data_IF_266115034354
#
_entry.id   IF_266115034354
#
_cell.length_a   1.000
_cell.length_b   1.000
_cell.length_c   1.000
_cell.angle_alpha   90.00
_cell.angle_beta   90.00
_cell.angle_gamma   90.00
#
_symmetry.space_group_name_H-M   'P 1'
#
loop_
_entity.id
_entity.type
_entity.pdbx_description
1 polymer ?
#
# COMPACT_ATOMS: atom_id res chain seq x y z
N UNK A 1 12.79 -11.77 6.99
CA UNK A 1 13.81 -10.68 5.72
C UNK A 1 12.87 -10.32 4.67
N UNK A 2 11.44 -10.71 3.98
CA UNK A 2 10.79 -10.37 3.22
C UNK A 2 10.18 -9.24 3.45
N UNK A 3 9.44 -8.53 4.52
CA UNK A 3 8.78 -7.19 4.70
C UNK A 3 9.88 -6.04 4.34
N UNK A 4 11.21 -5.99 4.67
CA UNK A 4 12.58 -4.54 4.48
C UNK A 4 12.04 -4.61 2.86
N UNK A 5 12.05 -5.40 1.73
CA UNK A 5 12.27 -5.10 0.34
C UNK A 5 10.90 -4.66 -0.18
N UNK A 6 9.93 -5.05 0.33
CA UNK A 6 8.57 -4.36 0.00
C UNK A 6 8.44 -3.01 0.34
N UNK A 7 9.06 -2.86 1.44
CA UNK A 7 8.77 -1.41 2.05
C UNK A 7 9.57 0.07 1.32
N UNK A 8 11.46 -1.48 0.74
CA UNK A 8 11.86 -0.61 -0.22
C UNK A 8 11.24 -0.26 -1.48
N UNK A 9 10.21 -0.78 -2.16
CA UNK A 9 9.44 -1.08 -3.34
C UNK A 9 8.62 -0.14 -2.98
N UNK A 10 7.72 0.32 -2.43
CA UNK A 10 6.92 1.04 -1.64
C UNK A 10 7.31 2.61 -1.93
N UNK A 11 8.70 2.54 -1.28
CA UNK A 11 9.29 4.36 -1.35
C UNK A 11 9.82 4.39 -2.27
N UNK A 12 9.83 3.36 -3.19
CA UNK A 12 10.48 3.70 -4.57
C UNK A 12 9.78 3.83 -5.20
N UNK A 13 8.22 3.24 -5.31
CA UNK A 13 6.86 3.79 -5.90
C UNK A 13 6.59 5.04 -5.42
N UNK A 14 7.12 5.88 -4.70
CA UNK A 14 6.81 7.15 -4.32
C UNK A 14 5.73 7.11 -3.01
N UNK A 15 5.72 6.66 -2.22
CA UNK A 15 5.23 6.43 -0.93
C UNK A 15 5.69 6.83 0.40
N UNK A 16 5.25 7.25 1.13
CA UNK A 16 5.68 7.32 2.53
C UNK A 16 5.39 6.40 3.81
N UNK A 17 6.38 6.06 4.42
CA UNK A 17 6.35 5.01 5.64
C UNK A 17 5.34 5.50 6.73
N UNK A 18 4.49 4.79 6.92
CA UNK A 18 3.59 5.37 7.79
C UNK A 18 4.50 4.85 9.23
N UNK A 19 4.11 3.34 9.46
CA UNK A 19 5.12 3.14 10.51
C UNK A 19 5.64 1.84 10.31
N UNK A 20 6.95 1.26 10.58
CA UNK A 20 7.25 0.56 10.53
C UNK A 20 6.96 -1.17 11.90
N UNK A 21 6.72 -0.65 12.88
CA UNK A 21 6.51 -1.13 13.67
C UNK A 21 5.48 -1.03 14.70
N UNK A 22 4.96 -1.58 16.04
CA UNK A 22 4.43 -1.63 17.35
C UNK A 22 5.51 -0.42 17.97
N UNK A 23 6.26 -0.36 17.64
CA UNK A 23 7.61 0.22 18.70
C UNK A 23 7.79 1.80 17.70
N UNK A 24 6.98 2.17 16.77
CA UNK A 24 7.46 3.65 16.28
C UNK A 24 6.07 4.36 16.92
N UNK A 25 5.33 3.96 17.08
CA UNK A 25 3.98 5.29 17.91
C UNK A 25 2.77 3.90 18.51
N UNK A 26 2.42 4.29 19.11
CA UNK A 26 1.06 3.91 20.02
C UNK A 26 -0.23 4.36 18.64
N UNK A 27 -0.76 3.59 18.18
CA UNK A 27 -2.52 3.46 17.59
C UNK A 27 -3.11 2.51 17.90
N UNK A 28 -4.09 3.43 18.79
CA UNK A 28 -5.39 2.96 18.89
C UNK A 28 -6.58 2.67 18.11
N UNK A 29 -6.98 1.61 18.12
CA UNK A 29 -7.98 0.51 17.33
C UNK A 29 -9.52 1.39 17.87
N UNK A 30 -10.11 1.83 17.06
CA UNK A 30 -11.81 2.61 17.28
C UNK A 30 -12.35 1.51 17.01
N UNK A 31 -12.93 0.96 18.41
CA UNK A 31 -13.75 -0.44 18.23
C UNK A 31 -14.38 -0.50 19.63
N UNK A 32 -13.93 0.16 20.53
CA UNK A 32 -13.81 0.43 22.23
C UNK A 32 -13.78 1.61 22.80
N UNK A 33 -15.40 2.01 22.72
CA UNK A 33 -15.84 3.14 23.16
C UNK A 33 -15.31 3.14 24.48
N UNK A 34 -15.26 2.41 25.33
CA UNK A 34 -14.90 1.84 26.76
C UNK A 34 -13.28 3.03 26.62
N UNK A 35 -11.91 2.24 25.74
CA UNK A 35 -10.38 2.96 25.68
C UNK A 35 -10.69 4.19 25.74
N UNK A 36 -11.51 5.44 24.36
CA UNK A 36 -11.37 6.86 24.78
C UNK A 36 -12.07 7.50 26.17
N UNK A 37 -13.28 6.43 26.53
CA UNK A 37 -14.16 7.00 28.04
C UNK A 37 -13.66 6.92 29.16
N UNK A 38 -12.56 5.69 29.36
CA UNK A 38 -12.24 5.22 30.63
C UNK A 38 -10.48 6.04 30.72
N UNK A 39 -10.84 7.36 32.04
CA UNK A 39 -9.47 8.08 32.32
C UNK A 39 -9.06 8.80 31.41
N UNK A 40 -7.50 9.18 31.26
CA UNK A 40 -6.54 9.72 30.91
C UNK A 40 -6.43 8.66 29.87
N UNK A 41 -6.63 8.22 28.50
CA UNK A 41 -6.25 6.98 27.52
C UNK A 41 -4.96 7.68 27.17
N UNK A 42 -5.24 8.91 26.64
CA UNK A 42 -4.37 9.72 25.66
C UNK A 42 -2.99 9.57 26.55
N UNK A 43 -2.82 10.68 28.04
CA UNK A 43 -2.14 10.68 28.38
C UNK A 43 -1.22 9.56 28.98
N UNK A 44 -1.87 8.73 29.32
CA UNK A 44 -1.23 7.39 29.25
C UNK A 44 -0.64 6.51 28.14
N UNK A 45 -1.24 6.53 26.84
CA UNK A 45 -0.66 6.43 25.69
C UNK A 45 0.46 7.49 25.38
N UNK A 46 0.67 8.72 25.74
CA UNK A 46 1.92 9.72 25.72
C UNK A 46 2.83 9.22 26.65
N UNK A 47 2.77 9.11 27.51
CA UNK A 47 3.53 8.43 29.31
C UNK A 47 4.02 7.53 28.32
N UNK A 48 3.20 6.77 28.12
CA UNK A 48 4.34 5.09 27.41
C UNK A 48 4.77 5.21 25.52
N UNK A 49 4.47 6.67 25.48
CA UNK A 49 4.96 6.45 24.15
C UNK A 49 6.45 7.43 23.64
N UNK A 50 6.51 8.16 25.38
CA UNK A 50 7.43 9.51 25.39
C UNK A 50 7.14 10.46 24.17
N UNK A 51 8.04 9.97 22.63
CA UNK A 51 8.14 11.34 22.12
C UNK A 51 7.70 10.88 20.85
N UNK A 52 7.24 9.85 20.47
CA UNK A 52 6.79 9.04 19.96
C UNK A 52 5.12 9.55 19.24
N UNK A 53 4.73 9.36 17.83
CA UNK A 53 3.26 9.71 17.56
C UNK A 53 2.14 9.08 18.42
N UNK A 54 1.41 9.12 18.75
CA UNK A 54 0.15 8.94 19.47
C UNK A 54 -1.17 9.21 17.92
N UNK A 55 -1.81 7.68 17.80
CA UNK A 55 -3.38 7.74 16.90
C UNK A 55 -4.08 7.17 17.47
N UNK A 56 -5.55 7.10 16.82
CA UNK A 56 -6.56 6.35 16.92
C UNK A 56 -7.16 6.37 15.92
N UNK A 57 -7.70 5.03 15.50
CA UNK A 57 -8.39 4.46 14.43
C UNK A 57 -9.77 4.93 14.81
N UNK A 58 -10.53 5.27 14.11
CA UNK A 58 -12.09 6.03 14.33
C UNK A 58 -12.97 5.65 13.23
N UNK A 59 -14.22 5.47 13.21
CA UNK A 59 -15.47 4.52 12.77
C UNK A 59 -16.40 5.29 12.18
N UNK A 60 -16.76 6.94 13.12
CA UNK A 60 -17.57 7.76 13.36
C UNK A 60 -17.15 9.55 13.42
N UNK A 61 -17.83 10.06 13.34
CA UNK A 61 -17.39 11.50 13.81
C UNK A 61 -17.17 11.92 15.10
N UNK A 62 -18.21 11.71 16.03
CA UNK A 62 -18.37 11.24 16.99
C UNK A 62 -17.23 11.07 17.63
N UNK A 63 -16.78 9.25 17.69
CA UNK A 63 -15.42 9.37 17.92
C UNK A 63 -14.34 10.22 17.34
N UNK A 64 -14.27 10.82 16.45
CA UNK A 64 -12.84 11.39 15.63
C UNK A 64 -13.02 12.61 16.61
N UNK A 65 -13.92 13.52 16.91
CA UNK A 65 -14.62 14.43 18.17
C UNK A 65 -13.96 13.78 19.66
N UNK A 66 -14.41 12.94 20.02
CA UNK A 66 -13.76 12.34 21.15
C UNK A 66 -12.06 12.23 21.14
N UNK A 67 -11.61 11.52 19.96
CA UNK A 67 -10.13 11.03 19.84
C UNK A 67 -9.68 11.93 19.72
N UNK A 68 -10.06 13.25 19.05
CA UNK A 68 -9.59 14.87 18.79
C UNK A 68 -9.20 15.61 20.03
N UNK A 69 -10.30 15.53 21.14
CA UNK A 69 -9.85 15.96 22.08
C UNK A 69 -9.08 15.28 23.31
N UNK A 70 -9.05 14.28 23.28
CA UNK A 70 -8.07 13.57 23.73
C UNK A 70 -6.59 13.72 22.93
N UNK A 71 -6.82 14.66 21.93
CA UNK A 71 -5.53 14.72 21.89
C UNK A 71 -4.43 13.76 21.23
N UNK A 72 -5.72 12.92 20.47
CA UNK A 72 -4.88 11.76 18.97
C UNK A 72 -4.98 11.78 18.16
N UNK A 73 -3.73 12.03 16.96
CA UNK A 73 -3.91 11.93 15.46
C UNK A 73 -5.30 10.86 14.74
N UNK A 74 -5.68 11.42 14.22
CA UNK A 74 -7.16 10.79 13.97
C UNK A 74 -6.44 9.85 12.38
N UNK A 75 -7.20 8.58 12.24
CA UNK A 75 -7.14 7.39 11.40
C UNK A 75 -8.56 7.68 10.77
N UNK A 76 -9.15 7.63 9.95
CA UNK A 76 -10.39 7.18 9.60
C UNK A 76 -10.67 5.71 8.96
N UNK A 77 -11.77 4.97 9.32
CA UNK A 77 -11.52 3.67 8.98
C UNK A 77 -12.51 3.37 7.75
N UNK A 78 -12.59 2.13 7.52
CA UNK A 78 -13.48 1.66 6.74
C UNK A 78 -14.86 1.77 6.82
N UNK A 79 -15.28 2.23 7.81
CA UNK A 79 -16.20 2.54 8.36
C UNK A 79 -16.96 4.13 8.22
N UNK A 80 -15.86 4.71 8.07
CA UNK A 80 -16.23 6.06 8.10
C UNK A 80 -16.29 6.66 6.98
N UNK A 81 -17.83 7.37 6.87
CA UNK A 81 -18.53 8.00 5.57
C UNK A 81 -16.99 8.75 4.88
N UNK A 82 -17.16 8.70 3.72
CA UNK A 82 -16.58 9.02 2.64
C UNK A 82 -16.51 11.00 2.40
N UNK A 83 -17.76 11.24 2.82
CA UNK A 83 -18.63 12.70 2.54
C UNK A 83 -18.47 13.09 4.08
N UNK A 84 -18.30 12.54 4.93
CA UNK A 84 -17.22 13.08 6.33
C UNK A 84 -15.73 13.13 6.01
N UNK A 85 -15.21 12.48 5.07
CA UNK A 85 -13.91 12.68 5.48
C UNK A 85 -13.16 14.10 5.35
N UNK A 86 -13.58 14.73 4.74
CA UNK A 86 -12.98 16.23 4.47
C UNK A 86 -13.17 17.02 5.31
N UNK A 87 -14.06 16.86 6.30
CA UNK A 87 -15.29 17.84 7.05
C UNK A 87 -14.38 17.19 8.41
N UNK A 88 -13.73 17.74 9.43
CA UNK A 88 -13.40 17.36 10.61
C UNK A 88 -12.00 18.25 11.14
N UNK A 89 -11.89 18.08 12.70
CA UNK A 89 -10.98 18.89 13.13
C UNK A 89 -9.55 18.70 13.02
N UNK A 90 -9.42 18.04 12.12
CA UNK A 90 -8.22 17.49 11.42
C UNK A 90 -7.37 18.11 10.65
N UNK A 91 -8.02 19.44 10.10
CA UNK A 91 -7.71 20.47 8.28
C UNK A 91 -6.72 21.12 8.50
N UNK A 92 -6.39 21.34 10.08
CA UNK A 92 -5.39 22.66 10.19
C UNK A 92 -3.98 22.04 11.15
N UNK A 93 -2.83 21.61 9.84
CA UNK A 93 -1.61 21.65 10.68
C UNK A 93 -0.89 20.97 10.26
N UNK A 94 0.38 21.09 9.31
CA UNK A 94 1.14 19.69 9.12
C UNK A 94 1.96 19.28 10.26
N UNK A 95 1.59 18.14 11.18
CA UNK A 95 2.17 17.04 12.48
C UNK A 95 0.97 16.99 13.07
N UNK A 96 -0.12 17.71 13.23
CA UNK A 96 -0.82 17.46 14.06
C UNK A 96 -2.46 17.17 13.39
N UNK A 97 -2.88 18.05 12.22
CA UNK A 97 -4.34 17.97 11.39
C UNK A 97 -4.21 17.68 10.06
N UNK A 98 -3.72 16.24 9.78
CA UNK A 98 -3.64 15.85 8.43
C UNK A 98 -4.77 14.49 8.44
N UNK A 99 -5.98 14.49 8.29
CA UNK A 99 -6.92 13.50 7.71
C UNK A 99 -5.95 12.83 6.98
N UNK A 100 -6.58 11.40 7.56
CA UNK A 100 -6.06 10.40 7.09
C UNK A 100 -6.99 9.38 7.38
N UNK A 101 -7.15 8.84 5.93
CA UNK A 101 -8.24 7.33 5.60
C UNK A 101 -7.02 6.40 5.73
N UNK A 102 -7.72 5.38 6.35
CA UNK A 102 -7.45 3.90 6.23
C UNK A 102 -8.55 3.27 5.99
N UNK A 103 -8.37 1.69 6.02
CA UNK A 103 -9.33 0.87 5.67
C UNK A 103 -9.41 0.47 4.20
N UNK A 104 -9.29 -0.73 3.70
CA UNK A 104 -9.13 -1.38 2.49
C UNK A 104 -9.07 -0.36 1.62
N UNK A 105 -8.10 0.23 1.55
CA UNK A 105 -7.78 1.48 0.48
C UNK A 105 -6.82 0.73 -0.58
N UNK A 106 -7.37 0.45 -1.71
CA UNK A 106 -6.87 0.15 -3.23
C UNK A 106 -6.83 0.63 -4.68
N UNK A 107 -6.18 0.34 -5.63
CA UNK A 107 -6.31 1.40 -6.60
C UNK A 107 -7.38 1.76 -7.22
N UNK A 108 -8.35 0.86 -6.87
CA UNK A 108 -9.91 1.02 -7.18
C UNK A 108 -10.48 2.17 -6.41
N UNK A 109 -10.37 2.15 -5.04
CA UNK A 109 -10.94 2.72 -4.44
C UNK A 109 -10.31 4.30 -4.47
N UNK A 110 -9.07 4.34 -4.46
CA UNK A 110 -7.98 5.58 -4.09
C UNK A 110 -8.36 7.28 -4.01
N UNK A 111 -9.03 7.10 -5.76
CA UNK A 111 -9.77 8.04 -6.61
C UNK A 111 -10.72 9.25 -5.63
N UNK A 112 -11.88 8.02 -5.32
CA UNK A 112 -12.88 8.55 -4.54
C UNK A 112 -12.18 9.18 -2.65
N UNK A 113 -11.54 8.17 -1.94
CA UNK A 113 -10.75 8.91 -0.85
C UNK A 113 -10.29 10.22 -0.97
N UNK A 114 -9.10 10.17 -2.12
CA UNK A 114 -8.71 11.94 -2.65
C UNK A 114 -9.71 12.50 -2.68
N UNK A 115 -10.61 12.33 -3.54
CA UNK A 115 -11.48 13.79 -3.62
C UNK A 115 -12.54 13.90 -2.83
N UNK A 116 -11.68 13.20 -1.31
CA UNK A 116 -13.09 13.32 -0.44
C UNK A 116 -12.29 14.30 0.25
N UNK A 117 -11.15 15.28 -0.05
CA UNK A 117 -10.17 16.36 0.85
C UNK A 117 -9.44 15.50 1.93
N UNK A 118 -9.24 13.96 2.22
CA UNK A 118 -7.72 13.97 2.95
C UNK A 118 -6.51 14.01 2.48
N UNK A 119 -5.49 14.25 3.55
CA UNK A 119 -4.42 14.87 3.15
C UNK A 119 -3.63 13.31 3.22
N UNK A 120 -3.84 12.24 3.71
CA UNK A 120 -3.35 10.72 3.53
C UNK A 120 -3.96 9.68 3.45
N UNK A 121 -3.68 8.64 2.18
CA UNK A 121 -4.20 7.57 2.59
C UNK A 121 -3.34 6.79 2.72
N UNK A 122 -3.75 5.84 3.59
CA UNK A 122 -3.20 4.63 4.41
C UNK A 122 -3.35 3.59 3.98
N UNK A 123 -2.25 2.94 3.07
CA UNK A 123 -3.00 1.56 2.51
C UNK A 123 -1.64 0.24 2.90
N UNK A 124 -2.09 -0.46 2.83
CA UNK A 124 -1.42 -2.19 2.71
C UNK A 124 -1.39 -2.56 1.45
N UNK A 125 -2.34 -2.24 0.19
CA UNK A 125 -2.19 -2.71 -1.04
C UNK A 125 -0.81 -2.76 -1.79
N UNK A 126 0.30 -2.05 -1.38
CA UNK A 126 1.49 -2.42 -2.28
C UNK A 126 2.07 -3.31 -2.06
N UNK A 127 1.73 -4.32 -0.33
CA UNK A 127 2.64 -5.21 0.40
C UNK A 127 1.99 -6.38 -0.29
N UNK A 128 0.54 -6.14 -1.01
CA UNK A 128 0.08 -7.29 -1.49
C UNK A 128 -0.24 -7.62 -3.17
N UNK A 129 0.46 -5.91 -3.93
CA UNK A 129 0.32 -6.12 -4.90
C UNK A 129 1.23 -7.96 -6.20
N UNK A 130 1.09 -8.05 -6.96
CA UNK A 130 1.63 -9.34 -7.56
C UNK A 130 3.04 -8.67 -8.46
N UNK A 131 3.87 -9.46 -8.28
CA UNK A 131 5.17 -9.20 -8.36
C UNK A 131 5.00 -8.81 -10.24
N UNK A 132 5.75 -7.60 -10.72
CA UNK A 132 6.07 -7.34 -12.24
C UNK A 132 6.64 -8.33 -13.39
N UNK A 133 5.76 -8.93 -14.18
CA UNK A 133 6.51 -9.36 -15.16
C UNK A 133 7.65 -9.62 -15.54
N UNK A 134 8.79 -9.83 -15.98
CA UNK A 134 10.05 -9.52 -16.58
C UNK A 134 10.64 -10.25 -17.17
N UNK A 135 11.42 -10.26 -18.55
CA UNK A 135 12.11 -11.45 -18.77
C UNK A 135 13.31 -10.23 -19.34
N UNK A 136 14.14 -11.49 -19.40
CA UNK A 136 15.67 -10.50 -19.97
C UNK A 136 16.13 -11.63 -21.48
N UNK A 137 16.78 -10.57 -22.20
CA UNK A 137 17.02 -11.21 -23.43
C UNK A 137 18.86 -11.08 -23.60
N UNK A 138 19.20 -12.48 -23.72
CA UNK A 138 20.86 -12.70 -24.10
C UNK A 138 21.08 -11.53 -25.11
N UNK A 139 21.69 -11.06 -25.70
CA UNK A 139 22.72 -10.72 -27.04
C UNK A 139 23.53 -10.92 -27.16
N UNK A 140 24.27 -11.80 -28.50
CA UNK A 140 25.82 -11.67 -28.50
C UNK A 140 26.15 -10.71 -29.16
N UNK A 141 27.69 -10.26 -28.12
CA UNK A 141 27.78 -8.62 -28.47
C UNK A 141 28.74 -9.05 -29.23
N UNK A 142 29.16 -9.04 -30.99
CA UNK A 142 30.07 -8.86 -31.78
C UNK A 142 31.25 -8.30 -31.48
N UNK A 143 32.30 -8.76 -30.94
CA UNK A 143 33.56 -7.39 -30.90
C UNK A 143 33.73 -7.68 -32.07
N UNK A 144 34.58 -6.33 -32.41
CA UNK A 144 35.67 -6.18 -34.14
C UNK A 144 36.22 -7.34 -33.82
N UNK A 145 36.54 -7.88 -34.94
CA UNK A 145 37.39 -9.29 -35.11
C UNK A 145 36.59 -10.35 -35.06
N UNK A 146 34.85 -10.39 -34.81
CA UNK A 146 34.01 -11.64 -34.43
C UNK A 146 34.00 -11.97 -36.51
N UNK A 147 34.31 -13.71 -36.81
CA UNK A 147 34.29 -14.22 -37.87
C UNK A 147 32.61 -14.14 -38.57
N UNK A 148 32.70 -13.53 -40.04
CA UNK A 148 31.17 -13.24 -40.07
C UNK A 148 30.26 -14.40 -39.78
N UNK A 149 29.41 -14.64 -39.42
CA UNK A 149 28.10 -16.16 -39.20
C UNK A 149 28.13 -16.79 -39.92
N UNK A 150 28.72 -18.26 -39.90
CA UNK A 150 28.74 -19.31 -40.61
C UNK A 150 27.29 -19.13 -41.83
N UNK A 151 27.55 -19.41 -43.17
CA UNK A 151 26.15 -19.94 -43.60
C UNK A 151 25.52 -20.66 -43.25
N UNK A 152 24.19 -20.64 -42.33
CA UNK A 152 23.29 -21.25 -41.87
C UNK A 152 22.89 -22.22 -43.00
N UNK A 153 23.43 -23.28 -43.54
CA UNK A 153 22.80 -24.30 -44.07
C UNK A 153 21.90 -25.35 -43.02
N UNK A 154 20.38 -24.34 -42.67
CA UNK A 154 20.10 -25.36 -41.65
C UNK A 154 18.14 -25.33 -42.38
N UNK A 155 17.69 -25.69 -43.17
CA UNK A 155 15.89 -25.09 -42.84
C UNK A 155 15.66 -24.93 -41.02
N UNK A 156 14.75 -23.86 -41.00
CA UNK A 156 14.64 -23.36 -39.64
C UNK A 156 13.21 -24.54 -39.52
N UNK A 157 13.21 -25.46 -38.51
CA UNK A 157 12.06 -25.79 -37.84
C UNK A 157 11.53 -25.30 -36.70
N UNK A 158 13.16 -25.45 -35.85
CA UNK A 158 13.36 -24.94 -34.20
C UNK A 158 13.06 -23.59 -34.11
N UNK A 159 13.15 -22.56 -34.49
CA UNK A 159 12.24 -21.27 -34.22
C UNK A 159 11.46 -20.84 -34.13
N UNK A 160 10.28 -21.56 -34.58
CA UNK A 160 8.71 -21.65 -34.22
C UNK A 160 8.24 -22.25 -33.26
N UNK A 161 8.58 -23.51 -32.43
CA UNK A 161 8.18 -24.02 -31.95
C UNK A 161 8.38 -23.48 -30.37
N UNK A 162 9.45 -23.01 -29.79
CA UNK A 162 9.61 -22.34 -28.75
C UNK A 162 8.80 -21.41 -28.48
N UNK A 163 8.10 -20.75 -29.34
CA UNK A 163 7.54 -19.43 -29.37
C UNK A 163 5.77 -19.58 -28.98
N UNK A 164 5.57 -21.29 -29.51
CA UNK A 164 3.81 -21.64 -29.61
C UNK A 164 3.90 -22.24 -28.06
N UNK A 165 4.76 -23.26 -27.46
CA UNK A 165 5.41 -23.54 -26.68
C UNK A 165 4.65 -22.63 -25.27
N UNK A 166 5.64 -21.74 -25.73
CA UNK A 166 5.19 -20.14 -24.24
C UNK A 166 4.06 -19.74 -24.55
N UNK A 167 3.20 -19.39 -25.86
CA UNK A 167 1.89 -18.84 -26.05
C UNK A 167 0.73 -19.74 -25.23
N UNK A 168 1.10 -21.25 -25.82
CA UNK A 168 0.18 -22.39 -25.41
C UNK A 168 0.02 -22.14 -23.68
N UNK A 169 1.41 -22.34 -22.49
CA UNK A 169 0.91 -22.05 -21.46
C UNK A 169 0.50 -21.23 -20.99
N UNK A 170 0.73 -19.70 -21.38
CA UNK A 170 0.28 -18.48 -21.13
C UNK A 170 -1.46 -18.53 -20.87
N UNK A 171 -2.17 -19.12 -22.65
CA UNK A 171 -3.53 -19.02 -22.78
C UNK A 171 -4.30 -19.97 -21.64
N UNK A 172 -3.74 -21.57 -21.50
CA UNK A 172 -4.22 -22.32 -20.56
C UNK A 172 -4.48 -21.94 -19.20
N UNK A 173 -3.53 -21.31 -18.36
CA UNK A 173 -3.47 -20.85 -16.90
C UNK A 173 -4.48 -19.32 -16.85
N UNK A 174 -5.03 -19.08 -18.05
CA UNK A 174 -5.91 -18.04 -18.09
C UNK A 174 -7.74 -18.11 -18.29
N UNK A 175 -7.86 -19.51 -18.28
CA UNK A 175 -8.95 -20.02 -18.48
C UNK A 175 -9.95 -21.07 -17.34
N UNK A 176 -9.22 -21.16 -16.17
CA UNK A 176 -10.33 -21.94 -15.30
C UNK A 176 -10.02 -21.13 -14.10
N UNK A 177 -11.20 -20.12 -13.58
CA UNK A 177 -11.92 -19.30 -12.83
C UNK A 177 -12.48 -18.65 -12.95
N UNK A 178 -13.78 -19.34 -14.24
CA UNK A 178 -14.97 -18.82 -14.79
C UNK A 178 -15.93 -20.04 -14.81
N UNK A 179 -16.77 -20.35 -13.65
CA UNK A 179 -18.47 -21.33 -13.27
C UNK A 179 -18.14 -21.90 -12.06
N UNK A 180 -18.88 -20.71 -11.56
CA UNK A 180 -20.43 -20.90 -11.19
C UNK A 180 -20.62 -22.21 -10.53
#
# INVERSE_FOLDING_TARGET
>A
MRLRKLIKAALSGGAARHRAGPSDGVLAFGGRADFLDRGRPAELARGASGIRPIGAEVEGEEEALRAAAAGFAIYKSRGYHLRACGAGPGAEGVGRGADRASGDIAAENAAAYAAASVDVLVTSAPYRAPPLDFTTRMRFRRTAGSPPPCPSTSPAPHRRAVSRAYKKASTSASGADERA
#
